data_IF_923314456732
#
_entry.id   IF_923314456732
#
_cell.length_a   1.000
_cell.length_b   1.000
_cell.length_c   1.000
_cell.angle_alpha   90.00
_cell.angle_beta   90.00
_cell.angle_gamma   90.00
#
_symmetry.space_group_name_H-M   'P 1'
#
loop_
_entity.id
_entity.type
_entity.pdbx_description
1 polymer ?
#
# COMPACT_ATOMS: atom_id res chain seq x y z
N UNK A 1 -8.24 -35.07 -27.32
CA UNK A 1 -6.76 -35.63 -27.70
C UNK A 1 -6.29 -34.98 -26.31
N UNK A 2 -6.26 -36.33 -25.17
CA UNK A 2 -5.69 -36.12 -23.40
C UNK A 2 -4.48 -35.07 -23.57
N UNK A 3 -4.10 -33.93 -23.50
CA UNK A 3 -2.99 -33.05 -22.92
C UNK A 3 -3.05 -33.75 -21.68
N UNK A 4 -2.04 -35.10 -21.51
CA UNK A 4 -1.88 -35.81 -20.09
C UNK A 4 -0.56 -34.62 -19.30
N UNK A 5 -0.92 -33.94 -18.39
CA UNK A 5 0.65 -33.49 -17.73
C UNK A 5 0.81 -33.82 -17.00
N UNK A 6 0.96 -35.39 -16.61
CA UNK A 6 1.63 -35.78 -15.39
C UNK A 6 3.08 -35.56 -14.94
N UNK A 7 3.06 -34.56 -13.14
CA UNK A 7 4.17 -33.92 -13.20
C UNK A 7 4.44 -32.34 -13.87
N UNK A 8 3.48 -31.51 -14.41
CA UNK A 8 2.64 -30.38 -14.40
C UNK A 8 1.88 -29.45 -13.50
N UNK A 9 1.75 -30.13 -12.21
CA UNK A 9 1.04 -29.38 -11.24
C UNK A 9 1.41 -27.97 -10.69
N UNK A 10 2.52 -27.69 -10.65
CA UNK A 10 2.97 -26.38 -10.19
C UNK A 10 3.95 -25.62 -11.43
N UNK A 11 3.54 -25.66 -12.67
CA UNK A 11 4.29 -25.35 -13.87
C UNK A 11 3.53 -24.97 -14.98
N UNK A 12 1.84 -24.69 -14.88
CA UNK A 12 1.00 -23.99 -15.73
C UNK A 12 1.47 -22.99 -16.85
N UNK A 13 1.22 -22.32 -17.94
CA UNK A 13 1.53 -20.87 -18.48
C UNK A 13 1.28 -20.31 -18.11
N UNK A 14 0.00 -20.24 -16.93
CA UNK A 14 -0.33 -19.27 -16.71
C UNK A 14 0.38 -18.07 -15.74
N UNK A 15 1.39 -19.28 -15.41
CA UNK A 15 2.48 -19.18 -13.55
C UNK A 15 3.32 -18.34 -14.28
N UNK A 16 3.54 -17.94 -15.37
CA UNK A 16 4.19 -16.27 -15.75
C UNK A 16 3.56 -14.82 -15.22
N UNK A 17 2.39 -15.11 -14.74
CA UNK A 17 1.45 -13.99 -14.27
C UNK A 17 1.84 -13.95 -13.00
N UNK A 18 2.20 -14.54 -12.46
CA UNK A 18 2.19 -14.85 -10.87
C UNK A 18 4.22 -14.20 -10.92
N UNK A 19 5.15 -14.67 -11.89
CA UNK A 19 6.50 -14.42 -11.88
C UNK A 19 6.33 -12.85 -12.42
N UNK A 20 5.58 -12.11 -12.75
CA UNK A 20 5.84 -11.10 -14.09
C UNK A 20 5.05 -10.11 -12.26
N UNK A 21 4.48 -10.32 -11.59
CA UNK A 21 3.96 -9.72 -10.39
C UNK A 21 4.83 -9.61 -8.99
N UNK A 22 5.51 -11.21 -9.15
CA UNK A 22 6.57 -11.06 -8.12
C UNK A 22 7.60 -10.25 -8.40
N UNK A 23 8.07 -10.22 -9.71
CA UNK A 23 9.49 -9.12 -9.84
C UNK A 23 8.70 -7.39 -9.92
N UNK A 24 7.79 -7.22 -9.76
CA UNK A 24 7.11 -5.90 -10.24
C UNK A 24 6.93 -5.65 -9.03
N UNK A 25 6.53 -6.26 -7.74
CA UNK A 25 6.23 -6.38 -6.01
C UNK A 25 7.99 -5.93 -5.43
N UNK A 26 8.98 -6.90 -6.05
CA UNK A 26 10.03 -7.03 -5.67
C UNK A 26 10.94 -5.18 -6.26
N UNK A 27 10.68 -5.21 -7.27
CA UNK A 27 11.08 -4.03 -7.98
C UNK A 27 10.76 -3.02 -7.08
N UNK A 28 9.52 -2.35 -7.46
CA UNK A 28 8.82 -1.73 -6.44
C UNK A 28 9.96 -1.59 -5.15
N UNK A 29 9.81 -2.34 -4.01
CA UNK A 29 9.92 -2.65 -2.62
C UNK A 29 11.52 -2.12 -2.84
N UNK A 30 12.38 -2.96 -3.79
CA UNK A 30 13.57 -2.47 -4.37
C UNK A 30 14.09 -1.39 -4.23
N UNK A 31 12.93 -0.28 -5.30
CA UNK A 31 12.91 1.11 -5.25
C UNK A 31 12.61 1.82 -4.49
N UNK A 32 12.15 1.80 -3.38
CA UNK A 32 11.07 2.16 -2.30
C UNK A 32 12.90 2.56 -1.22
N UNK A 33 13.83 1.02 -1.51
CA UNK A 33 14.56 0.90 -0.43
C UNK A 33 15.77 1.68 -0.70
N UNK A 34 16.04 1.60 -1.75
CA UNK A 34 17.19 2.65 -2.17
C UNK A 34 16.94 4.34 -2.26
N UNK A 35 15.21 4.56 -2.99
CA UNK A 35 15.56 6.03 -2.64
C UNK A 35 15.17 6.02 -1.30
N UNK A 36 14.73 5.63 -0.32
CA UNK A 36 15.03 6.02 1.21
C UNK A 36 15.92 6.04 1.55
N UNK A 37 17.05 5.34 1.09
CA UNK A 37 18.60 5.30 2.33
C UNK A 37 19.40 6.15 1.39
N UNK A 38 18.81 6.67 -0.14
CA UNK A 38 19.73 7.71 -0.69
C UNK A 38 19.53 8.84 0.01
N UNK A 39 17.93 9.92 0.15
CA UNK A 39 17.67 10.56 0.20
C UNK A 39 17.75 10.89 2.23
N UNK A 40 17.60 9.50 2.52
CA UNK A 40 18.22 9.84 4.09
C UNK A 40 19.23 10.15 4.66
N UNK A 41 20.23 10.20 3.94
CA UNK A 41 21.81 10.83 3.94
C UNK A 41 21.94 12.11 3.75
N UNK A 42 20.37 12.35 2.94
CA UNK A 42 20.58 13.80 2.72
C UNK A 42 19.63 14.87 4.02
N UNK A 43 20.42 15.67 5.03
CA UNK A 43 20.16 16.48 5.79
C UNK A 43 19.35 17.73 5.64
N UNK A 44 18.18 17.76 6.19
CA UNK A 44 17.42 18.85 5.78
C UNK A 44 18.15 20.42 6.47
N UNK A 45 18.05 21.90 5.32
CA UNK A 45 18.69 23.02 5.82
C UNK A 45 18.39 23.41 7.11
N UNK A 46 16.97 22.99 7.39
CA UNK A 46 16.16 23.34 8.69
C UNK A 46 16.39 22.85 10.22
N UNK A 47 17.17 21.70 9.40
CA UNK A 47 17.64 20.60 10.70
C UNK A 47 16.93 19.92 11.80
N UNK A 48 15.22 20.38 11.40
CA UNK A 48 14.27 20.10 11.93
C UNK A 48 13.87 18.07 12.15
N UNK A 49 13.58 17.69 13.55
CA UNK A 49 13.14 16.19 13.29
C UNK A 49 12.16 15.83 12.58
N UNK A 50 11.52 14.58 11.93
CA UNK A 50 10.59 14.03 11.29
C UNK A 50 9.34 14.27 12.68
N UNK A 51 9.28 14.04 13.92
CA UNK A 51 8.54 14.77 14.85
C UNK A 51 8.34 16.11 14.75
N UNK A 52 9.00 16.92 14.87
CA UNK A 52 8.89 18.28 15.06
C UNK A 52 7.91 18.88 13.29
N UNK A 53 8.24 18.17 12.13
CA UNK A 53 7.91 18.14 11.03
C UNK A 53 6.10 17.85 11.25
N UNK A 54 6.37 16.85 12.18
CA UNK A 54 4.38 16.08 12.28
C UNK A 54 3.67 17.08 12.91
N UNK A 55 4.19 17.95 14.27
CA UNK A 55 4.23 18.26 15.03
C UNK A 55 3.70 19.69 14.61
N UNK A 56 4.28 20.07 13.74
CA UNK A 56 4.47 21.05 12.74
C UNK A 56 2.93 21.49 11.91
N UNK A 57 3.26 20.52 11.00
CA UNK A 57 1.69 20.58 10.20
C UNK A 57 0.49 19.96 10.97
N UNK A 58 0.38 19.28 12.08
CA UNK A 58 -0.80 18.76 12.47
C UNK A 58 -1.39 20.27 13.13
N UNK A 59 -0.55 20.74 13.82
CA UNK A 59 -1.00 22.31 14.40
C UNK A 59 -1.35 23.35 12.99
N UNK A 60 -0.60 23.13 12.24
CA UNK A 60 -0.87 24.10 11.01
C UNK A 60 -2.15 23.99 10.48
N UNK A 61 -2.30 22.42 10.33
CA UNK A 61 -3.58 22.15 9.88
C UNK A 61 -5.05 22.00 11.03
N UNK A 62 -4.83 22.61 11.88
CA UNK A 62 -5.66 22.68 12.98
C UNK A 62 -6.27 21.47 13.66
N UNK A 63 -5.39 20.13 13.59
CA UNK A 63 -5.23 19.02 14.24
C UNK A 63 -4.96 18.83 15.42
N UNK A 64 -5.24 18.74 16.19
CA UNK A 64 -5.25 18.77 17.76
C UNK A 64 -5.48 17.40 18.59
N UNK A 65 -5.95 16.73 18.07
CA UNK A 65 -6.80 15.50 18.61
C UNK A 65 -5.80 14.39 18.09
N UNK A 66 -4.63 14.92 17.64
CA UNK A 66 -3.86 13.87 16.96
C UNK A 66 -2.44 13.66 17.67
N UNK A 67 -2.40 12.16 18.17
CA UNK A 67 -0.60 12.29 19.00
C UNK A 67 0.05 11.86 18.06
N UNK A 68 1.57 12.13 18.73
CA UNK A 68 2.53 11.74 17.73
C UNK A 68 3.52 10.96 18.91
N UNK A 69 4.18 9.43 18.32
CA UNK A 69 4.86 8.59 19.12
C UNK A 69 5.63 8.14 18.32
N UNK A 70 7.21 7.55 19.07
CA UNK A 70 8.23 6.79 18.22
C UNK A 70 7.74 5.64 18.55
N UNK A 71 8.27 4.56 17.26
CA UNK A 71 7.95 3.38 17.25
C UNK A 71 9.21 2.35 16.94
N UNK A 72 9.56 1.15 17.59
CA UNK A 72 10.79 0.54 16.77
C UNK A 72 10.80 0.56 15.38
N UNK A 73 11.92 0.38 15.01
CA UNK A 73 11.64 -0.31 13.67
C UNK A 73 11.94 0.60 12.46
N UNK A 74 12.08 0.56 11.10
CA UNK A 74 12.54 1.06 10.05
C UNK A 74 11.36 1.09 9.17
N UNK A 75 11.27 2.46 8.64
CA UNK A 75 9.97 2.37 7.71
C UNK A 75 8.26 1.50 8.12
N UNK A 76 8.33 1.81 9.30
CA UNK A 76 7.33 1.36 10.41
C UNK A 76 6.10 1.95 10.69
N UNK A 77 6.53 3.28 9.37
CA UNK A 77 5.05 4.85 10.09
C UNK A 77 4.25 3.98 9.63
N UNK A 78 3.13 4.78 10.65
CA UNK A 78 1.79 5.32 9.82
C UNK A 78 0.79 6.07 11.06
N UNK A 79 -0.29 6.67 10.66
CA UNK A 79 -1.53 7.17 10.98
C UNK A 79 -2.53 6.23 11.35
N UNK A 80 -3.06 5.94 12.72
CA UNK A 80 -4.07 5.25 13.01
C UNK A 80 -5.08 6.16 13.07
N UNK A 81 -6.48 6.42 12.54
CA UNK A 81 -7.81 7.06 12.82
C UNK A 81 -8.84 6.59 13.89
N UNK A 82 -8.23 5.25 14.56
CA UNK A 82 -9.12 4.52 15.72
C UNK A 82 -8.84 5.39 16.85
N UNK A 83 -7.42 5.60 17.20
CA UNK A 83 -6.93 5.71 18.24
C UNK A 83 -6.01 7.39 18.10
N UNK A 84 -6.41 7.87 16.80
CA UNK A 84 -5.81 9.17 16.69
C UNK A 84 -4.46 9.12 16.79
N UNK A 85 -3.57 8.46 16.69
CA UNK A 85 -2.35 8.21 16.80
C UNK A 85 -1.43 8.44 15.25
N UNK A 86 -0.32 8.74 15.36
CA UNK A 86 0.74 9.41 14.27
C UNK A 86 1.92 8.32 14.54
N UNK A 87 2.69 7.26 14.74
CA UNK A 87 3.19 6.31 15.10
C UNK A 87 4.69 6.75 13.48
N UNK A 88 5.75 7.22 14.39
CA UNK A 88 7.13 7.55 13.39
C UNK A 88 8.02 6.63 14.04
N UNK A 89 8.52 5.75 13.10
CA UNK A 89 9.74 4.99 12.92
C UNK A 89 11.17 5.47 14.06
N UNK A 90 11.81 4.58 14.28
CA UNK A 90 13.14 5.18 14.80
C UNK A 90 14.30 6.17 14.09
N UNK A 91 14.27 5.32 12.80
CA UNK A 91 14.81 6.02 11.59
C UNK A 91 13.72 7.35 10.79
N UNK A 92 12.71 7.49 11.34
CA UNK A 92 11.79 8.56 10.88
C UNK A 92 11.74 9.73 12.03
N UNK A 93 11.68 9.71 13.33
CA UNK A 93 11.37 9.92 14.42
C UNK A 93 12.32 11.35 14.91
N UNK A 94 13.58 11.02 14.92
CA UNK A 94 14.53 11.91 15.47
C UNK A 94 15.68 12.09 14.18
N UNK A 95 15.68 11.75 12.89
CA UNK A 95 16.08 12.13 11.74
C UNK A 95 15.65 13.16 11.25
N UNK A 96 16.79 13.82 10.84
CA UNK A 96 16.53 15.57 10.38
C UNK A 96 16.74 15.35 9.00
N UNK A 97 16.89 14.02 8.30
CA UNK A 97 17.01 13.72 6.86
C UNK A 97 15.16 14.08 5.93
N UNK A 98 15.78 14.50 4.43
CA UNK A 98 14.75 14.81 3.96
C UNK A 98 13.75 13.81 3.64
N UNK A 99 14.54 12.76 3.43
CA UNK A 99 13.46 11.09 3.71
C UNK A 99 12.50 11.08 4.88
N UNK A 100 13.01 11.58 6.06
CA UNK A 100 12.26 11.17 7.21
C UNK A 100 10.98 12.30 7.64
N UNK A 101 11.50 13.72 7.00
CA UNK A 101 10.66 14.56 6.94
C UNK A 101 9.29 14.25 5.83
N UNK A 102 10.05 14.02 4.87
CA UNK A 102 8.74 13.42 3.42
C UNK A 102 7.98 12.43 4.14
N UNK A 103 8.12 11.49 4.78
CA UNK A 103 7.06 10.25 5.31
C UNK A 103 6.79 10.53 6.77
N UNK A 104 6.94 11.56 7.28
CA UNK A 104 6.40 12.16 8.24
C UNK A 104 5.66 12.90 7.82
N UNK A 105 5.81 14.01 7.00
CA UNK A 105 4.25 14.95 6.34
C UNK A 105 3.49 13.77 5.40
N UNK A 106 3.99 12.64 4.72
CA UNK A 106 3.00 11.05 4.52
C UNK A 106 1.86 11.26 5.27
N UNK A 107 1.89 10.58 6.38
CA UNK A 107 1.50 10.47 8.13
C UNK A 107 0.54 11.12 8.21
N UNK A 108 0.67 12.70 8.49
CA UNK A 108 0.18 14.02 8.13
C UNK A 108 -0.50 14.18 7.44
N UNK A 109 -0.34 13.24 6.15
CA UNK A 109 -1.34 13.75 5.14
C UNK A 109 -2.73 12.52 5.08
N UNK A 110 -2.38 11.24 6.05
CA UNK A 110 -3.70 10.38 6.32
C UNK A 110 -4.41 11.44 7.25
N UNK A 111 -3.56 11.44 8.16
CA UNK A 111 -4.29 12.60 9.61
C UNK A 111 -5.11 13.54 8.71
N UNK A 112 -4.90 14.16 7.58
CA UNK A 112 -5.81 15.92 7.41
C UNK A 112 -7.14 14.76 6.63
N UNK A 113 -6.58 13.44 5.80
CA UNK A 113 -7.67 13.22 5.44
C UNK A 113 -8.47 12.88 6.04
N UNK A 114 -8.33 12.23 7.28
CA UNK A 114 -9.67 12.17 8.21
C UNK A 114 -9.92 13.43 8.73
N UNK A 115 -9.28 14.11 9.11
CA UNK A 115 -10.32 15.08 9.78
C UNK A 115 -10.95 15.51 8.60
N UNK A 116 -10.73 15.98 7.22
CA UNK A 116 -11.38 16.27 6.46
C UNK A 116 -12.65 15.34 5.91
N UNK A 117 -12.82 14.10 6.37
CA UNK A 117 -13.74 12.95 5.64
C UNK A 117 -13.57 12.45 4.28
N UNK A 118 -12.56 12.47 3.91
CA UNK A 118 -11.90 11.62 2.89
C UNK A 118 -12.70 10.95 2.65
N UNK A 119 -13.75 11.03 1.37
CA UNK A 119 -14.13 9.64 0.98
C UNK A 119 -13.94 8.32 1.02
N UNK A 120 -12.62 8.18 0.19
CA UNK A 120 -11.89 7.15 -0.57
C UNK A 120 -11.13 6.57 0.82
N UNK A 121 -10.65 7.64 1.98
CA UNK A 121 -10.38 6.89 3.05
C UNK A 121 -10.84 6.05 4.19
N UNK A 122 -12.43 6.75 3.97
CA UNK A 122 -13.31 5.55 4.83
C UNK A 122 -14.03 4.45 4.21
N UNK A 123 -13.87 4.82 3.23
CA UNK A 123 -14.30 3.65 1.90
C UNK A 123 -13.01 2.17 2.22
N UNK A 124 -12.28 2.94 2.31
CA UNK A 124 -11.14 2.26 2.72
C UNK A 124 -10.88 1.27 3.87
N UNK A 125 -11.42 1.59 5.07
CA UNK A 125 -11.63 1.56 6.23
C UNK A 125 -12.90 0.56 6.18
N UNK A 126 -14.15 0.86 5.59
CA UNK A 126 -15.15 0.06 5.91
C UNK A 126 -15.16 -1.14 5.27
N UNK A 127 -14.02 -1.28 3.99
CA UNK A 127 -13.98 -2.50 2.92
C UNK A 127 -12.73 -3.19 3.71
N UNK A 128 -11.89 -3.26 4.76
CA UNK A 128 -10.70 -3.64 5.15
C UNK A 128 -11.11 -5.50 5.77
N UNK A 129 -12.18 -5.57 6.74
CA UNK A 129 -12.90 -6.63 7.17
C UNK A 129 -12.89 -7.45 5.85
N UNK A 130 -13.91 -6.83 4.98
CA UNK A 130 -14.49 -8.02 3.91
C UNK A 130 -13.14 -8.30 2.77
N UNK A 131 -12.08 -7.42 2.99
CA UNK A 131 -11.29 -7.40 2.11
C UNK A 131 -10.00 -9.32 2.94
N UNK A 132 -9.72 -8.68 4.10
CA UNK A 132 -8.86 -9.96 4.61
C UNK A 132 -9.61 -11.31 4.74
N UNK A 133 -11.18 -11.19 4.68
CA UNK A 133 -12.15 -11.92 4.66
C UNK A 133 -11.56 -12.99 3.39
N UNK A 134 -11.59 -12.32 2.45
CA UNK A 134 -12.24 -12.52 0.93
C UNK A 134 -10.76 -13.04 0.59
N UNK A 135 -9.28 -12.14 1.14
CA UNK A 135 -7.54 -12.52 0.65
C UNK A 135 -7.67 -14.13 1.57
N UNK A 136 -8.14 -13.91 2.68
CA UNK A 136 -7.95 -15.62 3.82
C UNK A 136 -8.59 -16.45 2.65
N UNK A 137 -9.49 -16.81 2.67
CA UNK A 137 -10.75 -17.19 2.31
C UNK A 137 -10.98 -17.85 0.93
N UNK A 138 -9.90 -16.67 0.18
CA UNK A 138 -10.03 -17.48 -1.44
C UNK A 138 -9.34 -18.47 -1.70
N UNK A 139 -8.69 -18.50 -1.45
CA UNK A 139 -7.56 -19.97 -1.84
C UNK A 139 -8.20 -21.18 -1.19
N UNK A 140 -8.65 -21.13 0.16
CA UNK A 140 -9.13 -22.11 0.71
C UNK A 140 -10.89 -22.62 0.09
N UNK A 141 -11.45 -21.80 -0.61
CA UNK A 141 -13.04 -21.79 -1.14
C UNK A 141 -12.56 -22.23 -2.51
N UNK A 142 -11.55 -21.96 -2.84
CA UNK A 142 -11.47 -22.67 -4.62
C UNK A 142 -10.95 -23.92 -4.65
N UNK A 143 -9.75 -24.40 -3.42
CA UNK A 143 -9.15 -25.10 -3.43
C UNK A 143 -10.25 -26.42 -3.04
N UNK A 144 -11.12 -26.47 -2.15
CA UNK A 144 -12.37 -26.96 -1.89
C UNK A 144 -13.23 -27.23 -2.75
N UNK A 145 -13.64 -25.93 -3.64
CA UNK A 145 -14.20 -26.25 -4.73
C UNK A 145 -13.78 -26.93 -5.93
N UNK A 146 -12.47 -26.79 -6.16
CA UNK A 146 -12.12 -28.04 -7.02
C UNK A 146 -11.57 -29.43 -6.44
N UNK A 147 -11.21 -29.72 -5.28
CA UNK A 147 -11.64 -30.71 -4.85
C UNK A 147 -12.59 -31.66 -4.96
N UNK A 148 -13.86 -30.72 -4.36
CA UNK A 148 -15.38 -31.39 -4.45
C UNK A 148 -16.40 -31.04 -5.47
N UNK A 149 -15.18 -30.87 -6.80
CA UNK A 149 -16.07 -30.69 -8.23
C UNK A 149 -16.83 -29.81 -8.18
N UNK A 150 -17.53 -29.12 -7.11
CA UNK A 150 -18.16 -27.20 -6.52
C UNK A 150 -17.99 -26.21 -7.17
N UNK A 151 -18.55 -26.10 -8.51
CA UNK A 151 -18.20 -24.48 -9.16
C UNK A 151 -18.36 -23.46 -8.55
N UNK A 152 -19.98 -23.69 -6.99
CA UNK A 152 -20.24 -22.48 -6.61
C UNK A 152 -19.27 -21.76 -5.93
N UNK A 153 -18.28 -22.98 -5.00
CA UNK A 153 -17.35 -22.61 -4.27
C UNK A 153 -16.19 -22.02 -4.93
N UNK A 154 -15.63 -22.65 -5.64
CA UNK A 154 -14.95 -21.98 -6.27
C UNK A 154 -15.04 -20.11 -7.12
N UNK A 155 -16.34 -20.30 -7.91
CA UNK A 155 -17.08 -19.05 -7.87
C UNK A 155 -16.97 -17.93 -6.54
N UNK A 156 -17.66 -18.52 -5.23
CA UNK A 156 -17.09 -18.00 -3.95
C UNK A 156 -16.08 -17.58 -3.65
N UNK A 157 -15.15 -18.45 -3.49
CA UNK A 157 -13.86 -18.31 -3.76
C UNK A 157 -12.80 -17.20 -4.55
N UNK A 158 -13.23 -17.12 -6.14
CA UNK A 158 -12.73 -16.17 -6.70
C UNK A 158 -13.58 -14.52 -6.59
N UNK A 159 -14.80 -14.36 -6.15
CA UNK A 159 -15.58 -13.16 -5.63
C UNK A 159 -14.54 -12.78 -4.62
N UNK A 160 -14.67 -13.98 -3.75
CA UNK A 160 -13.44 -12.90 -2.57
C UNK A 160 -12.33 -12.81 -2.45
N UNK A 161 -11.88 -13.72 -3.78
CA UNK A 161 -10.73 -12.64 -4.18
C UNK A 161 -10.45 -11.38 -4.81
N UNK A 162 -11.89 -11.59 -5.60
CA UNK A 162 -12.01 -10.16 -6.25
C UNK A 162 -12.24 -8.97 -5.20
N UNK A 163 -12.89 -8.90 -3.88
CA UNK A 163 -12.79 -8.23 -2.80
C UNK A 163 -11.49 -7.26 -2.61
N UNK A 164 -10.41 -8.32 -2.95
CA UNK A 164 -9.09 -8.00 -2.61
C UNK A 164 -8.38 -6.92 -3.37
N UNK A 165 -8.85 -7.21 -4.57
CA UNK A 165 -8.41 -6.41 -5.57
C UNK A 165 -8.85 -4.97 -5.48
N UNK A 166 -10.19 -5.30 -5.49
CA UNK A 166 -10.91 -4.03 -4.80
C UNK A 166 -10.72 -2.70 -3.97
N UNK A 167 -9.77 -3.65 -2.95
CA UNK A 167 -9.31 -2.86 -2.09
C UNK A 167 -8.33 -2.37 -1.89
N UNK A 168 -7.39 -2.64 -3.15
CA UNK A 168 -6.05 -2.73 -3.81
C UNK A 168 -6.19 -1.39 -4.54
N UNK A 169 -7.33 -1.56 -4.84
CA UNK A 169 -7.68 -0.14 -6.33
C UNK A 169 -8.51 1.19 -5.11
N UNK A 170 -8.73 0.67 -4.30
CA UNK A 170 -9.67 1.75 -3.22
C UNK A 170 -8.06 2.35 -2.36
N UNK A 171 -7.34 1.99 -2.14
CA UNK A 171 -6.31 2.41 -1.99
C UNK A 171 -5.30 3.07 -2.48
N UNK A 172 -5.27 2.94 -3.48
CA UNK A 172 -4.34 3.86 -4.80
C UNK A 172 -5.10 5.46 -4.41
N UNK A 173 -5.65 5.64 -4.19
CA UNK A 173 -6.50 7.12 -4.48
C UNK A 173 -5.94 7.95 -3.32
N UNK A 174 -6.01 6.87 -1.71
CA UNK A 174 -5.84 7.56 -0.47
C UNK A 174 -4.69 7.81 -0.56
N UNK A 175 -3.78 7.09 -0.94
CA UNK A 175 -1.97 7.33 -0.84
C UNK A 175 -1.26 7.99 -1.78
N UNK A 176 -2.06 8.69 -2.90
CA UNK A 176 -1.62 9.48 -3.83
C UNK A 176 -2.14 10.79 -3.61
N UNK A 177 -3.45 10.73 -2.73
CA UNK A 177 -3.95 12.20 -2.22
C UNK A 177 -3.19 12.15 -0.88
N UNK A 178 -2.42 11.58 0.01
CA UNK A 178 -1.34 12.00 0.76
C UNK A 178 -0.34 12.19 0.83
N UNK A 179 0.10 11.93 -0.39
CA UNK A 179 1.42 12.07 -0.72
C UNK A 179 1.37 13.85 -1.49
N UNK A 180 0.25 13.98 -2.09
CA UNK A 180 0.29 15.50 -2.46
C UNK A 180 0.03 16.45 -2.02
N UNK A 181 -0.93 16.43 -0.31
CA UNK A 181 -1.34 16.63 0.52
C UNK A 181 0.40 17.17 1.49
N UNK A 182 1.31 15.96 1.54
CA UNK A 182 2.43 15.92 2.91
C UNK A 182 2.93 17.05 1.75
N UNK A 183 3.36 16.97 0.16
CA UNK A 183 4.50 17.80 0.11
C UNK A 183 3.86 19.18 -0.58
N UNK A 184 2.39 19.55 -0.81
CA UNK A 184 2.03 20.62 -0.56
C UNK A 184 2.13 21.29 0.51
N UNK A 185 1.69 21.02 2.16
CA UNK A 185 2.04 21.56 3.01
C UNK A 185 3.72 21.56 3.35
N UNK A 186 4.43 20.74 3.19
CA UNK A 186 5.64 21.01 3.11
C UNK A 186 6.32 22.02 2.97
N UNK A 187 5.69 22.58 1.03
CA UNK A 187 6.20 23.36 0.94
C UNK A 187 5.36 24.94 1.28
N UNK A 188 4.34 25.18 1.50
CA UNK A 188 3.65 26.06 2.26
C UNK A 188 4.31 26.39 3.48
N UNK A 189 4.40 25.48 4.15
CA UNK A 189 5.16 25.63 5.60
C UNK A 189 6.52 26.19 5.64
N UNK A 190 7.15 25.76 4.26
CA UNK A 190 8.82 26.16 4.29
C UNK A 190 9.63 25.17 4.36
N UNK A 191 8.83 24.00 5.21
CA UNK A 191 9.55 22.98 6.14
C UNK A 191 10.72 22.40 5.32
N UNK A 192 11.14 22.10 4.12
CA UNK A 192 11.51 22.06 2.98
C UNK A 192 11.82 22.96 1.91
N UNK A 193 13.06 23.28 1.28
CA UNK A 193 13.08 24.11 0.50
C UNK A 193 12.98 24.05 -0.40
N UNK A 194 13.45 24.73 -2.01
CA UNK A 194 13.00 24.14 -3.11
C UNK A 194 13.98 22.96 -3.99
N UNK A 195 15.06 23.14 -3.17
CA UNK A 195 16.01 21.86 -3.75
C UNK A 195 15.51 20.32 -2.69
N UNK A 196 14.69 20.54 -1.63
CA UNK A 196 14.76 19.63 -0.97
C UNK A 196 12.93 18.71 -1.42
N UNK A 197 12.05 19.61 -2.13
CA UNK A 197 10.95 19.36 -2.26
C UNK A 197 10.70 17.94 -3.14
N UNK A 198 11.61 18.13 -4.31
CA UNK A 198 12.10 17.48 -5.32
C UNK A 198 12.73 16.16 -4.96
N UNK A 199 13.59 15.80 -3.48
CA UNK A 199 13.68 15.06 -3.14
C UNK A 199 12.94 14.06 -2.37
N UNK A 200 11.92 14.87 -1.60
CA UNK A 200 10.93 14.30 -0.96
C UNK A 200 9.90 13.76 -1.59
N UNK A 201 9.86 14.28 -2.72
CA UNK A 201 8.13 13.86 -4.01
C UNK A 201 9.51 12.18 -4.32
N UNK A 202 10.57 12.11 -4.57
CA UNK A 202 10.74 11.15 -5.26
C UNK A 202 10.52 9.76 -4.03
N UNK A 203 10.87 10.07 -3.16
CA UNK A 203 10.85 8.97 -1.79
C UNK A 203 9.32 8.77 -2.16
N UNK A 204 8.70 9.69 -1.81
CA UNK A 204 6.83 9.77 -1.87
C UNK A 204 6.36 9.19 -2.60
N UNK A 205 6.96 9.48 -4.05
CA UNK A 205 6.44 8.54 -5.33
C UNK A 205 6.73 7.39 -5.35
N UNK A 206 8.54 6.67 -4.96
CA UNK A 206 8.93 5.60 -4.93
C UNK A 206 7.81 4.76 -4.15
N UNK A 207 7.39 4.93 -2.38
CA UNK A 207 6.50 4.65 -1.78
C UNK A 207 4.72 4.38 -2.57
N UNK A 208 4.41 5.32 -3.25
CA UNK A 208 3.30 4.92 -3.98
C UNK A 208 3.27 3.76 -5.19
N UNK A 209 4.78 3.49 -5.53
CA UNK A 209 4.52 2.46 -6.67
C UNK A 209 4.15 1.27 -6.25
N UNK A 210 4.27 0.87 -4.72
CA UNK A 210 4.65 -0.79 -3.90
C UNK A 210 3.16 -0.78 -4.00
N UNK A 211 2.38 0.23 -3.67
CA UNK A 211 0.68 0.35 -4.06
C UNK A 211 0.22 -0.14 -5.26
N UNK A 212 0.86 0.79 -6.25
CA UNK A 212 0.81 0.29 -7.82
C UNK A 212 1.02 -1.16 -8.13
N UNK A 213 2.24 -1.63 -7.64
CA UNK A 213 2.94 -2.80 -7.95
C UNK A 213 1.74 -3.85 -7.33
N UNK A 214 1.32 -3.86 -6.08
CA UNK A 214 0.62 -4.69 -5.38
C UNK A 214 -0.83 -4.88 -6.02
N UNK A 215 -1.19 -3.53 -6.43
CA UNK A 215 -2.39 -3.61 -7.82
C UNK A 215 -2.46 -4.50 -8.93
N UNK A 216 -1.32 -4.46 -9.45
CA UNK A 216 -1.04 -4.80 -10.92
C UNK A 216 -0.74 -7.03 -10.41
N UNK A 217 -0.07 -6.92 -9.58
CA UNK A 217 0.45 -8.74 -8.65
C UNK A 217 -1.10 -8.68 -8.33
N UNK A 218 -2.25 -8.43 -7.32
CA UNK A 218 -3.11 -8.75 -7.06
C UNK A 218 -4.19 -9.09 -8.67
N UNK A 219 -4.24 -8.38 -9.32
CA UNK A 219 -4.66 -8.20 -11.02
C UNK A 219 -4.32 -9.67 -11.49
N UNK A 220 -2.98 -9.85 -11.66
CA UNK A 220 -2.67 -10.84 -12.59
C UNK A 220 -2.83 -12.27 -11.59
N UNK A 221 -3.16 -12.34 -10.97
CA UNK A 221 -3.30 -13.50 -9.91
C UNK A 221 -4.91 -13.80 -9.71
N UNK A 222 -5.75 -12.85 -9.93
CA UNK A 222 -7.00 -12.62 -10.18
C UNK A 222 -7.29 -13.55 -11.23
N UNK A 223 -6.67 -12.53 -12.31
CA UNK A 223 -6.89 -13.06 -14.18
C UNK A 223 -6.25 -14.81 -14.21
N UNK A 224 -5.25 -14.99 -13.51
CA UNK A 224 -5.03 -16.66 -13.94
C UNK A 224 -6.39 -17.25 -13.10
N UNK A 225 -6.04 -17.37 -11.81
CA UNK A 225 -7.43 -17.58 -10.79
C UNK A 225 -8.69 -17.99 -11.78
N UNK A 226 -8.97 -16.32 -12.57
CA UNK A 226 -9.93 -16.66 -13.72
C UNK A 226 -10.11 -17.69 -14.90
N UNK A 227 -8.81 -17.78 -15.48
CA UNK A 227 -8.66 -18.75 -16.29
C UNK A 227 -8.49 -20.52 -15.93
N UNK A 228 -7.67 -20.33 -14.43
CA UNK A 228 -7.66 -21.64 -14.47
C UNK A 228 -8.79 -22.74 -13.63
N UNK A 229 -10.08 -21.35 -13.46
CA UNK A 229 -11.21 -21.86 -12.04
C UNK A 229 -12.60 -21.50 -12.66
N UNK A 230 -12.75 -20.22 -13.68
CA UNK A 230 -12.97 -19.25 -14.06
C UNK A 230 -14.33 -20.20 -15.35
N UNK A 231 -14.14 -21.12 -15.75
CA UNK A 231 -14.61 -21.82 -16.65
C UNK A 231 -15.36 -23.00 -16.22
N UNK A 232 -16.72 -22.38 -16.58
CA UNK A 232 -17.81 -23.19 -16.43
C UNK A 232 -17.54 -24.46 -17.74
N UNK A 233 -17.67 -25.83 -17.62
CA UNK A 233 -17.48 -26.98 -18.10
C UNK A 233 -18.98 -27.27 -18.42
N UNK A 234 -19.64 -26.23 -19.39
CA UNK A 234 -20.64 -26.39 -20.29
C UNK A 234 -19.44 -27.34 -21.28
N UNK A 235 -20.45 -28.38 -21.76
CA UNK A 235 -19.98 -29.13 -23.06
C UNK A 235 -18.76 -30.04 -22.95
N UNK A 236 -19.19 -31.27 -22.56
CA UNK A 236 -20.35 -32.15 -22.79
C UNK A 236 -20.07 -33.63 -21.85
#
# INVERSE_FOLDING_TARGET
>A
MYGMYPMGFFFDPTFILVIIGMVLSMAASGYVNSTFRKYDQVLSKKHITGTQAAQYILQNQGIHNVGVQGIAGDLTDNYNSHNKMLSLSQATAQSTSVAAIGVAAHECGHAVQDAKNYFPLRLRASIVPLANIGSTMSIPLILIGVLMRGQFLINLGLIAFSLAFIFQLVTLPVEFDASRRALRILAEGGLLDEEELPMARKVLTAAALTYVAAAVSTLLQLLRLIILFGGNRRDE
#
